data_IF_247106899314
#
_entry.id   IF_247106899314
#
_cell.length_a   1.000
_cell.length_b   1.000
_cell.length_c   1.000
_cell.angle_alpha   90.00
_cell.angle_beta   90.00
_cell.angle_gamma   90.00
#
_symmetry.space_group_name_H-M   'P 1'
#
loop_
_entity.id
_entity.type
_entity.pdbx_description
1 polymer ?
#
# COMPACT_ATOMS: atom_id res chain seq x y z
N UNK A 1 -14.60 0.26 -1.94
CA UNK A 1 -13.70 -0.28 -2.32
C UNK A 1 -12.04 -0.71 -1.30
N UNK A 2 -12.00 -1.65 -1.91
CA UNK A 2 -10.53 -2.47 -1.10
C UNK A 2 -9.69 -2.67 -1.66
N UNK A 3 -8.36 -2.48 -2.29
CA UNK A 3 -7.18 -3.40 -2.25
C UNK A 3 -6.56 -4.24 -1.23
N UNK A 4 -5.31 -4.22 -1.26
CA UNK A 4 -4.10 -4.67 -0.55
C UNK A 4 -3.06 -3.72 -0.79
N UNK A 5 -1.99 -4.40 0.68
CA UNK A 5 -0.68 -4.03 0.59
C UNK A 5 -0.14 -5.64 -0.27
N UNK A 6 0.99 -5.36 -0.90
CA UNK A 6 2.08 -6.33 -0.94
C UNK A 6 3.49 -5.77 -0.70
N UNK A 7 4.48 -6.73 -0.29
CA UNK A 7 5.89 -6.65 0.19
C UNK A 7 6.38 -7.29 -0.95
N UNK A 8 7.09 -5.91 -1.48
CA UNK A 8 8.51 -6.69 -2.96
C UNK A 8 9.69 -6.74 -2.08
N UNK A 9 10.35 -7.55 -3.04
CA UNK A 9 11.23 -7.45 -2.95
C UNK A 9 12.23 -8.17 -4.27
N UNK A 10 13.56 -8.31 -3.72
CA UNK A 10 14.53 -9.13 -4.83
C UNK A 10 14.03 -10.44 -4.75
N UNK A 11 14.31 -11.08 -6.28
CA UNK A 11 13.75 -12.55 -6.18
C UNK A 11 14.65 -13.69 -5.50
N UNK A 12 16.34 -13.17 -4.94
CA UNK A 12 17.20 -14.00 -3.92
C UNK A 12 16.38 -13.73 -2.76
N UNK A 13 15.99 -12.94 -3.00
CA UNK A 13 15.05 -13.23 -1.07
C UNK A 13 16.13 -13.23 0.02
N UNK A 14 17.03 -12.47 0.01
CA UNK A 14 18.00 -12.38 0.90
C UNK A 14 17.94 -12.73 2.47
N UNK A 15 16.36 -11.83 2.86
CA UNK A 15 16.26 -12.08 3.87
C UNK A 15 14.91 -13.36 4.54
N UNK A 16 15.32 -13.88 3.40
CA UNK A 16 14.25 -15.28 3.51
C UNK A 16 12.40 -15.28 3.86
N UNK A 17 12.33 -13.89 3.34
CA UNK A 17 10.89 -13.72 3.87
C UNK A 17 9.74 -14.21 3.12
N UNK A 18 9.51 -14.81 1.96
CA UNK A 18 8.51 -15.39 1.04
C UNK A 18 7.58 -16.24 1.79
N UNK A 19 5.87 -15.66 1.80
CA UNK A 19 5.22 -16.15 2.45
C UNK A 19 3.94 -15.34 2.78
N UNK A 20 3.13 -15.53 3.74
CA UNK A 20 1.91 -14.95 4.14
C UNK A 20 1.77 -14.18 5.58
N UNK A 21 3.15 -14.13 5.98
CA UNK A 21 3.29 -13.43 7.34
C UNK A 21 4.11 -12.02 7.39
N UNK A 22 3.54 -11.13 6.97
CA UNK A 22 4.15 -9.84 7.23
C UNK A 22 5.09 -9.69 8.93
N UNK A 23 4.37 -9.95 9.37
CA UNK A 23 5.08 -9.59 10.81
C UNK A 23 6.62 -10.21 11.17
N UNK A 24 6.60 -11.57 10.84
CA UNK A 24 7.62 -12.85 10.38
C UNK A 24 8.65 -11.74 9.58
N UNK A 25 8.04 -11.56 8.31
CA UNK A 25 8.94 -10.95 7.41
C UNK A 25 9.69 -9.83 7.74
N UNK A 26 9.19 -8.73 8.17
CA UNK A 26 9.71 -7.46 8.66
C UNK A 26 10.88 -7.57 10.10
N UNK A 27 10.43 -9.01 10.54
CA UNK A 27 12.12 -9.21 11.65
C UNK A 27 12.67 -9.70 10.92
N UNK A 28 12.69 -10.40 10.13
CA UNK A 28 13.65 -10.99 9.26
C UNK A 28 14.84 -10.14 8.72
N UNK A 29 13.74 -8.92 7.81
CA UNK A 29 14.46 -8.07 6.97
C UNK A 29 15.48 -7.37 8.51
N UNK A 30 14.88 -6.58 9.67
CA UNK A 30 15.33 -5.99 10.72
C UNK A 30 16.71 -7.30 10.88
N UNK A 31 16.58 -8.15 11.26
CA UNK A 31 17.84 -8.81 12.13
C UNK A 31 19.04 -9.11 11.00
N UNK A 32 18.31 -9.20 9.38
CA UNK A 32 19.48 -9.26 8.44
C UNK A 32 19.73 -8.35 8.13
N UNK A 33 19.45 -7.16 8.40
CA UNK A 33 19.79 -5.56 8.09
C UNK A 33 19.30 -5.66 6.56
N UNK A 34 18.72 -6.52 5.98
CA UNK A 34 17.93 -6.29 4.83
C UNK A 34 17.73 -4.85 4.14
N UNK A 35 18.82 -4.36 2.53
CA UNK A 35 18.24 -3.25 2.17
C UNK A 35 16.58 -3.36 2.49
N UNK A 36 16.13 -1.73 2.85
CA UNK A 36 14.63 -1.70 2.80
C UNK A 36 14.23 -0.07 2.17
N UNK A 37 13.12 -0.18 1.13
CA UNK A 37 13.47 1.29 1.01
C UNK A 37 11.46 1.81 1.41
N UNK A 38 11.29 2.98 2.48
CA UNK A 38 10.06 3.33 2.29
C UNK A 38 9.80 4.80 2.07
N UNK A 39 8.75 5.09 1.83
CA UNK A 39 8.16 5.97 1.14
C UNK A 39 8.42 7.19 1.85
N UNK A 40 8.44 7.25 3.18
CA UNK A 40 8.72 8.28 4.15
C UNK A 40 7.71 9.72 3.93
N UNK A 41 6.85 9.44 3.72
CA UNK A 41 5.78 11.02 3.00
C UNK A 41 4.72 11.19 3.54
N UNK A 42 4.57 10.15 4.72
CA UNK A 42 3.58 10.60 5.50
C UNK A 42 2.25 9.74 4.57
N UNK A 43 2.18 9.45 3.07
CA UNK A 43 1.04 8.68 2.74
C UNK A 43 0.33 7.67 3.30
N UNK A 44 -1.03 7.77 2.95
CA UNK A 44 -1.70 6.29 3.59
C UNK A 44 -0.70 5.36 3.67
N UNK A 45 -0.04 4.68 2.64
CA UNK A 45 1.31 3.55 2.83
C UNK A 45 1.87 3.72 3.73
N UNK A 46 3.05 4.84 3.40
CA UNK A 46 3.80 5.07 4.63
C UNK A 46 3.39 4.79 6.13
N UNK A 47 1.83 5.57 6.61
CA UNK A 47 1.24 5.49 7.86
C UNK A 47 0.69 3.79 8.01
N UNK A 48 0.36 3.22 6.76
CA UNK A 48 0.30 1.50 6.72
C UNK A 48 1.58 0.72 7.31
N UNK A 49 2.69 1.08 6.59
CA UNK A 49 4.49 0.84 6.93
C UNK A 49 4.51 0.55 8.44
N UNK A 50 4.48 2.32 8.90
CA UNK A 50 4.80 2.47 10.31
C UNK A 50 4.06 1.56 11.17
N UNK A 51 2.72 1.28 10.96
CA UNK A 51 1.41 0.32 11.77
C UNK A 51 2.67 -0.94 11.66
N UNK A 52 2.76 -1.60 10.77
CA UNK A 52 3.22 -2.88 9.93
C UNK A 52 4.61 -3.08 11.12
N UNK A 53 5.39 -2.20 10.96
CA UNK A 53 6.46 -2.18 11.99
C UNK A 53 6.30 -2.04 13.42
N UNK A 54 5.76 -1.26 13.42
CA UNK A 54 5.50 -0.44 15.28
C UNK A 54 4.31 -2.02 16.16
N UNK A 55 3.41 -1.99 15.22
CA UNK A 55 2.59 -2.67 15.99
C UNK A 55 2.46 -3.83 15.69
N UNK A 56 2.83 -4.44 14.69
CA UNK A 56 2.75 -5.65 14.54
C UNK A 56 3.64 -6.80 14.56
N UNK A 57 4.95 -6.09 14.09
CA UNK A 57 6.36 -6.45 14.22
C UNK A 57 7.01 -6.19 15.19
N UNK A 58 6.32 -4.82 16.04
CA UNK A 58 6.82 -4.83 17.47
C UNK A 58 8.57 -4.46 17.54
N UNK A 59 8.59 -3.40 15.86
CA UNK A 59 9.98 -2.87 16.17
C UNK A 59 9.87 -1.27 16.21
N UNK A 60 10.05 -0.89 16.94
CA UNK A 60 10.41 0.80 17.03
C UNK A 60 11.17 1.57 15.64
N UNK A 61 10.54 1.33 14.65
CA UNK A 61 11.30 1.83 13.44
C UNK A 61 11.82 3.01 13.84
N UNK A 62 11.59 4.07 14.54
CA UNK A 62 11.94 5.19 14.54
C UNK A 62 13.30 5.11 15.54
N UNK A 63 12.98 3.90 16.74
CA UNK A 63 14.72 3.79 17.14
C UNK A 63 15.60 3.04 16.74
N UNK A 64 14.99 2.20 15.86
CA UNK A 64 15.71 0.61 15.48
C UNK A 64 16.46 0.93 14.08
N UNK A 65 15.63 1.96 12.82
CA UNK A 65 16.13 1.94 11.91
C UNK A 65 18.02 2.50 11.56
N UNK A 66 18.37 1.36 10.75
CA UNK A 66 19.69 1.74 10.62
C UNK A 66 20.18 2.11 9.01
N UNK A 67 21.17 2.01 8.41
CA UNK A 67 21.61 2.21 7.29
C UNK A 67 20.66 1.45 6.14
N UNK A 68 20.08 0.16 6.69
CA UNK A 68 19.05 -0.63 6.06
C UNK A 68 18.31 -0.20 5.73
N UNK A 69 17.40 1.04 6.42
CA UNK A 69 16.18 1.36 6.26
C UNK A 69 16.48 2.93 5.38
N UNK A 70 16.08 3.01 4.07
CA UNK A 70 16.26 4.23 3.69
C UNK A 70 14.53 4.90 3.51
N UNK A 71 14.18 5.89 3.84
CA UNK A 71 13.36 6.92 3.84
C UNK A 71 13.19 7.90 2.98
N UNK A 72 12.87 7.57 1.43
CA UNK A 72 12.63 8.49 0.20
C UNK A 72 12.16 10.19 0.64
N UNK A 73 10.95 10.35 1.25
CA UNK A 73 10.21 11.39 0.85
C UNK A 73 9.56 11.72 -0.26
N UNK A 74 9.06 10.13 -0.79
CA UNK A 74 8.38 10.80 -2.23
C UNK A 74 7.40 9.37 -2.36
N UNK A 75 6.89 9.89 -3.77
CA UNK A 75 5.79 8.72 -3.83
C UNK A 75 6.13 7.20 -4.26
N UNK A 76 5.18 6.75 -4.38
CA UNK A 76 5.31 5.04 -4.50
C UNK A 76 6.11 4.49 -5.62
N UNK A 77 6.22 5.82 -7.15
CA UNK A 77 6.64 5.21 -8.04
C UNK A 77 8.16 5.26 -8.25
N UNK A 78 8.65 5.79 -7.29
CA UNK A 78 10.12 6.54 -6.94
C UNK A 78 10.58 5.60 -5.84
N UNK A 79 9.49 5.12 -4.99
CA UNK A 79 10.02 4.11 -3.89
C UNK A 79 10.44 2.80 -4.44
N UNK A 80 9.01 2.47 -5.39
CA UNK A 80 9.73 1.07 -6.22
C UNK A 80 10.68 1.33 -7.38
N UNK A 81 11.33 2.57 -8.01
CA UNK A 81 12.27 2.51 -8.98
C UNK A 81 13.73 2.68 -7.85
N UNK A 82 13.63 3.04 -6.63
CA UNK A 82 14.74 2.93 -5.75
C UNK A 82 15.09 1.52 -5.13
N UNK A 83 14.27 0.78 -4.81
CA UNK A 83 13.75 -0.75 -4.24
C UNK A 83 14.60 -1.48 -5.86
N UNK A 84 14.33 -1.07 -7.17
CA UNK A 84 14.31 -1.81 -7.94
C UNK A 84 16.17 -1.49 -8.57
N UNK A 85 16.48 -0.46 -8.33
CA UNK A 85 17.65 -0.06 -8.48
C UNK A 85 18.88 -0.71 -7.42
N UNK A 86 18.33 -0.74 -6.19
CA UNK A 86 19.14 -1.60 -5.29
C UNK A 86 18.84 -2.73 -4.96
N UNK A 87 17.91 -3.64 -5.57
CA UNK A 87 17.48 -4.84 -4.81
C UNK A 87 16.99 -5.00 -3.15
N UNK A 88 16.15 -3.61 -3.27
CA UNK A 88 15.70 -3.16 -1.76
C UNK A 88 14.55 -4.28 -1.39
N UNK A 89 13.79 -4.61 -0.20
CA UNK A 89 12.57 -4.74 0.34
C UNK A 89 11.76 -2.98 -0.06
N UNK A 90 10.37 -3.59 -0.50
CA UNK A 90 9.84 -1.91 -0.37
C UNK A 90 8.28 -2.65 0.07
N UNK A 91 7.41 -1.49 0.50
CA UNK A 91 6.01 -2.06 1.08
C UNK A 91 5.37 -0.99 -0.59
N UNK A 92 4.41 -1.77 -1.18
CA UNK A 92 3.69 -1.19 -2.53
C UNK A 92 1.87 -1.58 -2.49
N UNK A 93 1.03 -0.70 -2.43
CA UNK A 93 -0.21 -1.27 -3.07
C UNK A 93 0.28 -2.13 -3.86
N UNK A 94 -0.71 -3.08 -4.38
CA UNK A 94 -0.77 -3.98 -5.54
C UNK A 94 -1.33 -3.09 -6.69
N UNK A 95 -2.23 -2.37 -6.57
CA UNK A 95 -2.40 -1.47 -7.97
C UNK A 95 -1.42 -0.39 -8.66
N UNK A 96 -0.40 -0.04 -7.62
CA UNK A 96 0.70 0.70 -8.26
C UNK A 96 1.91 -0.40 -8.48
N UNK A 97 1.70 -1.87 -8.29
CA UNK A 97 2.74 -2.84 -8.70
C UNK A 97 2.68 -3.04 -9.77
N UNK A 98 1.30 -3.40 -10.05
CA UNK A 98 0.71 -4.40 -11.45
C UNK A 98 1.15 -2.82 -12.26
N UNK A 99 0.68 -1.94 -12.23
CA UNK A 99 1.25 -0.93 -13.24
C UNK A 99 3.03 -0.42 -13.42
N UNK A 100 3.29 -0.68 -12.68
CA UNK A 100 4.56 -0.42 -12.32
C UNK A 100 5.79 -1.48 -13.83
N UNK A 101 6.44 -0.57 -14.51
CA UNK A 101 7.33 -1.63 -15.51
C UNK A 101 8.40 -1.86 -15.00
N UNK A 102 9.62 -0.81 -14.54
CA UNK A 102 10.77 -1.24 -14.00
C UNK A 102 11.39 -1.96 -12.77
N UNK A 103 10.36 -2.84 -13.22
CA UNK A 103 10.33 -4.02 -11.81
C UNK A 103 12.21 -4.89 -11.66
N UNK A 104 12.55 -4.79 -12.79
CA UNK A 104 13.59 -5.37 -12.92
C UNK A 104 13.72 -7.04 -12.24
N UNK A 105 14.54 -7.13 -11.04
CA UNK A 105 14.64 -8.25 -10.33
C UNK A 105 13.77 -8.53 -8.93
N UNK A 106 13.13 -7.32 -8.96
CA UNK A 106 11.55 -7.19 -7.77
C UNK A 106 10.60 -8.47 -8.40
N UNK A 107 9.82 -8.90 -7.28
CA UNK A 107 8.79 -9.52 -7.27
C UNK A 107 7.97 -9.94 -5.96
N UNK A 108 6.74 -10.15 -6.24
CA UNK A 108 6.22 -9.89 -4.73
C UNK A 108 6.58 -11.15 -4.03
N UNK A 109 6.90 -10.93 -2.62
CA UNK A 109 7.56 -11.91 -2.00
C UNK A 109 6.30 -12.18 -0.44
N UNK A 110 5.59 -11.37 -0.03
CA UNK A 110 4.52 -11.47 1.01
C UNK A 110 3.23 -10.90 0.46
N UNK A 111 2.56 -11.53 0.63
CA UNK A 111 0.71 -11.17 0.40
C UNK A 111 0.26 -12.02 1.51
N UNK A 112 -1.51 -11.31 0.98
CA UNK A 112 -2.59 -12.16 1.58
C UNK A 112 -2.66 -12.85 3.15
N UNK A 113 -1.30 -11.45 3.87
CA UNK A 113 -2.09 -11.49 5.40
C UNK A 113 -2.85 -9.92 5.21
N UNK A 114 -3.84 -11.00 6.37
CA UNK A 114 -5.06 -10.08 6.74
C UNK A 114 -4.61 -8.38 6.96
N UNK A 115 -3.14 -8.39 7.67
CA UNK A 115 -2.95 -7.01 7.98
C UNK A 115 -2.54 -6.03 6.83
N UNK A 116 -2.58 -6.77 5.64
CA UNK A 116 -2.45 -6.05 4.36
C UNK A 116 -3.62 -5.46 3.89
N UNK A 117 -4.69 -5.32 4.48
CA UNK A 117 -5.80 -5.37 3.95
C UNK A 117 -6.01 -3.46 3.73
N UNK A 118 -6.06 -2.99 2.50
CA UNK A 118 -6.34 -1.56 2.44
C UNK A 118 -7.84 -1.01 2.02
N UNK A 119 -8.74 -0.45 2.67
CA UNK A 119 -9.64 -0.27 2.86
C UNK A 119 -9.48 1.70 2.18
N UNK A 120 -10.32 1.52 1.45
CA UNK A 120 -10.56 3.14 0.54
C UNK A 120 -11.81 3.62 1.31
N UNK A 121 -11.45 4.80 1.78
CA UNK A 121 -12.70 5.50 2.29
C UNK A 121 -13.33 7.08 1.39
N UNK A 122 -14.25 7.05 0.86
CA UNK A 122 -14.95 8.73 0.22
C UNK A 122 -15.04 9.92 1.38
N UNK A 123 -14.81 10.87 1.54
CA UNK A 123 -15.29 11.85 2.58
C UNK A 123 -15.46 13.25 1.75
N UNK A 124 -16.70 14.16 2.33
CA UNK A 124 -17.07 15.22 1.78
C UNK A 124 -16.23 16.16 3.01
N UNK A 125 -16.13 17.03 1.90
CA UNK A 125 -15.28 18.28 2.81
C UNK A 125 -16.15 19.26 3.30
N UNK A 126 -16.07 19.45 4.85
CA UNK A 126 -17.25 20.21 5.46
C UNK A 126 -17.55 21.49 4.85
N UNK A 127 -18.86 21.73 4.06
CA UNK A 127 -19.10 22.88 3.72
C UNK A 127 -19.31 24.04 4.83
N UNK A 128 -19.73 23.98 6.06
CA UNK A 128 -19.48 24.67 7.09
C UNK A 128 -18.28 25.55 7.56
N UNK A 129 -16.87 24.57 7.13
CA UNK A 129 -15.70 24.78 7.16
C UNK A 129 -15.12 25.78 5.54
N UNK A 130 -15.69 24.87 5.17
CA UNK A 130 -15.51 25.67 3.65
C UNK A 130 -16.11 25.93 2.89
N UNK A 131 -16.67 26.87 2.93
CA UNK A 131 -17.74 27.67 2.23
C UNK A 131 -17.88 27.26 0.72
N UNK A 132 -16.52 27.63 -0.26
CA UNK A 132 -16.58 27.69 -1.18
C UNK A 132 -16.78 26.18 -2.17
N UNK A 133 -16.60 24.82 -0.98
CA UNK A 133 -16.90 23.65 -1.44
C UNK A 133 -18.04 23.35 -2.70
N UNK A 134 -17.61 22.34 -3.56
CA UNK A 134 -18.80 22.35 -4.36
C UNK A 134 -19.50 21.10 -3.19
N UNK A 135 -20.49 21.22 -2.42
CA UNK A 135 -21.21 20.28 -1.86
C UNK A 135 -21.98 19.32 -2.53
N UNK A 136 -23.16 20.02 -3.41
CA UNK A 136 -24.02 18.84 -4.47
C UNK A 136 -23.16 17.97 -5.30
N UNK A 137 -22.37 18.24 -5.88
CA UNK A 137 -21.54 17.66 -6.62
C UNK A 137 -20.62 16.68 -6.01
N UNK A 138 -19.98 17.04 -4.73
CA UNK A 138 -19.42 16.49 -4.15
C UNK A 138 -20.23 15.16 -3.99
N UNK A 139 -21.31 15.48 -3.10
CA UNK A 139 -22.27 14.60 -2.53
C UNK A 139 -22.59 13.55 -3.77
N UNK A 140 -23.25 13.99 -5.13
CA UNK A 140 -23.20 13.16 -6.02
C UNK A 140 -22.84 12.13 -6.76
N UNK A 141 -20.97 12.24 -6.38
CA UNK A 141 -20.28 11.67 -6.93
C UNK A 141 -20.19 10.51 -5.67
N UNK A 142 -20.27 10.89 -4.54
CA UNK A 142 -20.24 9.80 -3.33
C UNK A 142 -21.45 8.88 -3.82
N UNK A 143 -22.26 9.42 -4.01
CA UNK A 143 -23.59 8.72 -4.10
C UNK A 143 -23.28 8.16 -5.63
N UNK A 144 -22.60 8.16 -6.35
CA UNK A 144 -22.35 7.39 -7.71
C UNK A 144 -21.53 6.27 -6.95
N UNK A 145 -20.64 6.43 -6.48
CA UNK A 145 -19.15 5.47 -5.88
C UNK A 145 -19.79 4.68 -5.08
N UNK A 146 -20.92 4.94 -4.41
CA UNK A 146 -21.73 3.74 -3.47
C UNK A 146 -22.84 2.97 -4.45
N UNK A 147 -23.08 3.65 -5.48
CA UNK A 147 -24.59 3.38 -6.13
C UNK A 147 -24.17 1.68 -6.78
N UNK A 148 -24.72 0.86 -7.24
CA UNK A 148 -24.34 -0.72 -8.48
C UNK A 148 -23.80 -0.58 -9.36
N UNK A 149 -23.64 0.86 -10.32
CA UNK A 149 -23.23 0.94 -11.24
C UNK A 149 -21.81 1.38 -11.35
N UNK A 150 -21.67 2.55 -10.12
CA UNK A 150 -20.21 3.09 -9.40
C UNK A 150 -19.39 1.57 -9.11
N UNK A 151 -20.01 0.88 -7.82
CA UNK A 151 -19.61 -0.48 -7.74
C UNK A 151 -19.44 -1.60 -9.10
N UNK A 152 -19.80 -1.51 -10.07
CA UNK A 152 -19.54 -2.41 -11.14
C UNK A 152 -18.24 -1.85 -11.72
N UNK A 153 -18.02 -0.22 -12.10
CA UNK A 153 -17.61 0.23 -12.57
C UNK A 153 -16.12 -0.15 -11.53
N UNK A 154 -15.75 0.08 -10.38
CA UNK A 154 -14.88 -0.65 -9.98
C UNK A 154 -14.42 -1.90 -10.28
N UNK A 155 -15.01 -2.91 -9.87
CA UNK A 155 -14.99 -4.05 -10.18
C UNK A 155 -14.31 -4.71 -11.51
N UNK A 156 -14.88 -4.01 -12.43
CA UNK A 156 -14.92 -4.42 -13.92
C UNK A 156 -13.43 -3.46 -14.15
N UNK A 157 -12.89 -2.43 -13.95
CA UNK A 157 -11.40 -2.00 -14.03
C UNK A 157 -9.97 -2.80 -13.62
N UNK A 158 -9.60 -3.00 -14.69
CA UNK A 158 -8.57 -3.99 -14.84
C UNK A 158 -7.34 -3.14 -15.68
N UNK A 159 -6.30 -4.23 -15.56
CA UNK A 159 -4.45 -3.46 -15.98
C UNK A 159 -4.32 -5.24 -16.24
N UNK A 160 -3.67 -5.13 -17.48
CA UNK A 160 -3.56 -6.26 -18.05
C UNK A 160 -4.32 -7.85 -17.62
N UNK A 161 -5.59 -7.13 -17.66
CA UNK A 161 -6.21 -8.65 -17.12
C UNK A 161 -6.51 -8.81 -15.07
N UNK A 162 -5.70 -8.08 -14.72
CA UNK A 162 -6.17 -8.07 -13.35
C UNK A 162 -6.68 -6.88 -12.88
N UNK A 163 -7.61 -7.41 -11.84
CA UNK A 163 -8.49 -6.08 -11.09
C UNK A 163 -7.72 -6.05 -9.75
N UNK A 164 -8.19 -4.61 -9.82
CA UNK A 164 -6.88 -3.71 -8.87
C UNK A 164 -7.87 -3.12 -7.94
N UNK A 165 -8.96 -2.65 -7.87
CA UNK A 165 -10.15 -2.98 -6.70
C UNK A 165 -11.25 -3.71 -6.54
N UNK A 166 -11.32 -3.89 -5.20
CA UNK A 166 -12.74 -4.79 -4.85
C UNK A 166 -13.97 -3.98 -4.24
N UNK A 167 -14.93 -4.35 -5.10
CA UNK A 167 -16.04 -2.90 -3.99
C UNK A 167 -16.81 -3.90 -3.04
N UNK A 168 -17.26 -2.88 -2.20
CA UNK A 168 -17.48 -3.93 -0.88
C UNK A 168 -18.13 -2.62 -0.36
N UNK A 169 -18.89 -1.79 -0.96
CA UNK A 169 -20.07 -0.64 -0.25
C UNK A 169 -21.24 -1.24 0.26
N UNK A 170 -21.44 -2.46 0.22
CA UNK A 170 -22.64 -3.04 0.51
C UNK A 170 -22.39 -4.24 1.73
N UNK A 171 -21.03 -4.15 2.07
CA UNK A 171 -20.65 -4.76 3.52
C UNK A 171 -20.62 -3.77 4.97
N UNK A 172 -21.89 -4.06 5.54
CA UNK A 172 -21.10 -3.32 6.61
C UNK A 172 -20.66 -3.01 7.69
N UNK A 173 -19.19 -4.17 7.61
CA UNK A 173 -18.37 -4.31 8.06
C UNK A 173 -17.30 -3.10 7.42
N UNK A 174 -17.33 -2.54 5.68
CA UNK A 174 -16.53 -2.23 5.29
C UNK A 174 -15.88 -0.64 6.01
#
# INVERSE_FOLDING_TARGET
MYNDFVLIGPKSDPAGIKGNDIAAALKSIKEKQAPFVSRGDRSGTHIAELALWNRDAGIDIDKDKGGWYKSIGQGMGAALNMASASNAYVLSDRGTWLSFKNKGDLQILVEGDKRLFNQYGVILVNPEKHPTVKKDLGQEFIDWLLSPEGQKAIANYKINGEQLFYPNADDPNA
#
